data_IF_900443041512
#
_entry.id   IF_900443041512
#
_cell.length_a   1.000
_cell.length_b   1.000
_cell.length_c   1.000
_cell.angle_alpha   90.00
_cell.angle_beta   90.00
_cell.angle_gamma   90.00
#
_symmetry.space_group_name_H-M   'P 1'
#
loop_
_entity.id
_entity.type
_entity.pdbx_description
1 polymer ?
#
# COMPACT_ATOMS: atom_id res chain seq x y z
N UNK A 1 -4.03 -30.33 35.63
CA UNK A 1 -5.18 -29.48 35.82
C UNK A 1 -5.64 -28.12 35.82
N UNK A 2 -5.18 -27.69 37.37
CA UNK A 2 -5.04 -26.56 37.83
C UNK A 2 -3.91 -25.06 37.17
N UNK A 3 -3.03 -26.01 36.69
CA UNK A 3 -1.69 -25.12 36.96
C UNK A 3 -2.21 -24.19 35.18
N UNK A 4 -3.06 -24.85 34.07
CA UNK A 4 -2.91 -24.36 33.21
C UNK A 4 -4.26 -22.96 33.31
N UNK A 5 -5.29 -23.33 34.50
CA UNK A 5 -6.52 -22.86 34.41
C UNK A 5 -6.03 -21.22 35.39
N UNK A 6 -5.18 -21.59 35.90
CA UNK A 6 -4.33 -20.35 36.55
C UNK A 6 -3.65 -19.29 35.58
N UNK A 7 -2.95 -20.15 34.39
CA UNK A 7 -2.44 -19.28 33.56
C UNK A 7 -3.59 -18.35 32.38
N UNK A 8 -4.46 -19.23 32.55
CA UNK A 8 -5.53 -18.42 31.50
C UNK A 8 -6.49 -17.07 31.93
N UNK A 9 -6.01 -17.43 33.66
CA UNK A 9 -7.13 -16.26 34.07
C UNK A 9 -6.50 -15.03 34.87
N UNK A 10 -5.11 -15.29 34.80
CA UNK A 10 -4.27 -13.92 35.34
C UNK A 10 -2.96 -13.32 34.31
N UNK A 11 -2.79 -14.30 33.77
CA UNK A 11 -1.86 -13.28 32.72
C UNK A 11 -2.04 -12.66 31.58
N UNK A 12 -2.14 -11.15 30.71
CA UNK A 12 -2.43 -10.88 30.26
C UNK A 12 -1.84 -11.10 29.38
N UNK A 13 -2.49 -11.17 28.06
CA UNK A 13 -1.75 -11.92 26.86
C UNK A 13 -0.47 -10.77 27.00
N UNK A 14 -0.38 -9.61 26.94
CA UNK A 14 0.57 -8.78 26.47
C UNK A 14 1.82 -8.72 27.34
N UNK A 15 1.51 -9.43 28.80
CA UNK A 15 2.43 -9.68 29.94
C UNK A 15 3.49 -11.06 28.92
N UNK A 16 2.53 -12.25 28.78
CA UNK A 16 3.25 -13.33 28.82
C UNK A 16 3.59 -13.08 27.08
N UNK A 17 3.24 -12.22 26.04
CA UNK A 17 3.84 -12.41 24.70
C UNK A 17 5.19 -11.54 25.34
N UNK A 18 5.59 -10.28 26.41
CA UNK A 18 6.81 -9.37 26.89
C UNK A 18 7.77 -10.47 27.44
N UNK A 19 6.94 -11.39 28.42
CA UNK A 19 7.91 -12.41 29.05
C UNK A 19 8.19 -13.62 27.64
N UNK A 20 8.07 -13.65 27.28
CA UNK A 20 8.64 -14.44 25.99
C UNK A 20 8.99 -13.87 24.80
N UNK A 21 9.22 -12.38 24.82
CA UNK A 21 10.20 -11.77 23.83
C UNK A 21 10.09 -11.44 22.73
N UNK A 22 8.64 -11.68 22.45
CA UNK A 22 7.78 -11.51 21.34
C UNK A 22 7.35 -9.52 20.87
N UNK A 23 7.32 -8.80 22.80
CA UNK A 23 7.18 -7.65 22.81
C UNK A 23 8.27 -6.74 23.01
N UNK A 24 9.29 -6.11 22.17
CA UNK A 24 10.11 -5.60 21.85
C UNK A 24 9.73 -4.08 22.04
N UNK A 25 10.21 -2.88 22.59
CA UNK A 25 10.44 -1.80 22.83
C UNK A 25 10.97 -1.21 21.59
N UNK A 26 10.57 -1.92 20.48
CA UNK A 26 11.11 -1.08 18.95
C UNK A 26 9.77 -0.07 18.70
N UNK A 27 10.39 1.35 18.48
CA UNK A 27 9.76 2.87 18.73
C UNK A 27 10.17 2.86 16.81
N UNK A 28 8.94 2.23 16.31
CA UNK A 28 9.20 2.05 14.68
C UNK A 28 8.71 0.38 14.61
N UNK A 29 8.24 -0.26 14.75
CA UNK A 29 8.06 -1.84 14.34
C UNK A 29 6.78 -2.09 13.94
N UNK A 30 5.35 -1.00 14.25
CA UNK A 30 4.76 -1.20 13.19
C UNK A 30 5.12 -0.21 12.03
N UNK A 31 6.09 -0.04 11.22
CA UNK A 31 6.50 0.76 9.97
C UNK A 31 7.27 -0.41 8.95
N UNK A 32 7.28 -1.74 9.62
CA UNK A 32 8.52 -2.68 8.61
C UNK A 32 7.87 -4.08 9.17
N UNK A 33 7.72 -4.68 7.92
CA UNK A 33 7.58 -6.53 8.02
C UNK A 33 8.69 -6.93 8.51
N UNK A 34 8.61 -7.76 9.30
CA UNK A 34 10.18 -8.65 9.96
C UNK A 34 10.23 -9.36 8.60
N UNK A 35 11.90 -9.50 8.51
CA UNK A 35 12.56 -10.57 7.76
C UNK A 35 12.09 -11.63 7.51
N UNK A 36 11.82 -12.44 8.52
CA UNK A 36 11.65 -13.91 8.20
C UNK A 36 10.29 -14.47 8.04
N UNK A 37 9.18 -13.12 7.72
CA UNK A 37 8.05 -13.33 6.55
C UNK A 37 8.16 -13.47 5.30
N UNK A 38 9.93 -13.21 5.20
CA UNK A 38 10.14 -13.25 3.66
C UNK A 38 10.99 -14.46 3.13
N UNK A 39 11.85 -15.00 4.41
CA UNK A 39 12.37 -16.75 3.96
C UNK A 39 11.69 -17.36 3.91
N UNK A 40 10.49 -17.82 3.79
CA UNK A 40 9.59 -18.67 3.39
C UNK A 40 8.18 -18.84 2.71
N UNK A 41 7.30 -19.35 2.19
CA UNK A 41 6.44 -19.48 1.94
C UNK A 41 5.18 -19.05 3.30
N UNK A 42 4.35 -18.29 3.18
CA UNK A 42 3.14 -18.50 4.45
C UNK A 42 2.39 -19.80 4.60
N UNK A 43 2.30 -20.28 5.96
CA UNK A 43 1.20 -21.58 5.66
C UNK A 43 -0.17 -20.70 6.30
N UNK A 44 -0.51 -19.28 6.32
CA UNK A 44 -1.73 -18.67 6.97
C UNK A 44 -2.61 -19.23 5.65
N UNK A 45 -3.37 -19.62 5.87
CA UNK A 45 -4.53 -19.66 5.12
C UNK A 45 -5.69 -18.56 5.79
N UNK A 46 -5.63 -17.23 4.56
CA UNK A 46 -6.27 -15.96 4.86
C UNK A 46 -5.18 -14.85 4.32
N UNK A 47 -6.36 -13.93 4.27
CA UNK A 47 -6.25 -12.38 3.51
C UNK A 47 -5.38 -12.59 2.32
N UNK A 48 -6.45 -12.51 1.50
CA UNK A 48 -5.98 -12.30 -0.09
C UNK A 48 -5.34 -11.13 -0.20
N UNK A 49 -3.61 -11.18 -0.28
CA UNK A 49 -2.65 -10.04 -0.11
C UNK A 49 -3.15 -8.95 -1.28
N UNK A 50 -3.51 -9.54 -2.71
CA UNK A 50 -4.35 -8.44 -3.43
C UNK A 50 -5.20 -7.60 -2.56
N UNK A 51 -5.92 -8.06 -2.47
CA UNK A 51 -7.23 -7.47 -1.49
C UNK A 51 -6.78 -6.69 -0.41
N UNK A 52 -5.84 -6.89 0.83
CA UNK A 52 -5.62 -6.27 1.59
C UNK A 52 -4.58 -4.95 1.06
N UNK A 53 -3.43 -5.27 -0.20
CA UNK A 53 -2.64 -4.07 -0.50
C UNK A 53 -3.72 -2.81 -1.43
N UNK A 54 -4.90 -3.26 -1.52
CA UNK A 54 -6.17 -2.79 -2.34
C UNK A 54 -6.52 -1.84 -0.95
N UNK A 55 -7.37 -2.65 -0.24
CA UNK A 55 -7.76 -2.15 0.68
C UNK A 55 -6.75 -0.56 1.91
N UNK A 56 -5.85 -1.32 1.92
CA UNK A 56 -4.29 -0.74 2.39
C UNK A 56 -4.36 0.93 1.52
N UNK A 57 -4.23 0.58 0.12
CA UNK A 57 -4.18 2.02 -0.90
C UNK A 57 -5.46 2.98 -1.28
N UNK A 58 -6.44 2.28 -0.63
CA UNK A 58 -7.66 2.93 -0.94
C UNK A 58 -7.85 3.59 0.98
N UNK A 59 -7.30 3.33 1.66
CA UNK A 59 -7.38 3.83 2.90
C UNK A 59 -6.38 5.10 3.33
N UNK A 60 -5.03 4.45 2.30
CA UNK A 60 -4.08 5.51 2.34
C UNK A 60 -4.38 7.24 1.56
N UNK A 61 -5.66 6.62 0.44
CA UNK A 61 -5.82 7.83 0.10
C UNK A 61 -7.21 8.29 0.64
N UNK A 62 -7.90 7.73 1.34
CA UNK A 62 -8.70 8.44 1.90
C UNK A 62 -8.38 9.13 3.15
N UNK A 63 -7.17 8.99 4.00
CA UNK A 63 -6.60 9.58 5.03
C UNK A 63 -5.72 10.82 4.59
N UNK A 64 -5.16 11.06 3.30
CA UNK A 64 -4.36 11.64 2.90
C UNK A 64 -4.79 12.26 1.18
N UNK A 65 -5.75 13.48 1.79
CA UNK A 65 -6.50 14.02 0.40
C UNK A 65 -5.42 14.52 -0.38
N UNK A 66 -4.06 15.00 -0.43
CA UNK A 66 -2.78 15.18 -0.98
C UNK A 66 -2.68 13.92 -2.20
N UNK A 67 -2.74 13.19 -1.71
CA UNK A 67 -2.31 11.68 -2.30
C UNK A 67 -3.50 11.74 -3.43
N UNK A 68 -4.69 11.82 -2.97
CA UNK A 68 -5.72 11.98 -3.73
C UNK A 68 -5.33 12.76 -5.63
N UNK A 69 -5.25 13.47 -4.84
CA UNK A 69 -5.31 15.01 -5.54
C UNK A 69 -3.82 14.95 -7.10
N UNK A 70 -2.58 14.24 -5.68
CA UNK A 70 -1.65 14.03 -6.69
C UNK A 70 -2.05 13.15 -8.05
N UNK A 71 -2.57 11.71 -7.38
CA UNK A 71 -2.49 10.73 -8.23
C UNK A 71 -3.82 10.90 -9.29
N UNK A 72 -4.75 12.08 -9.11
CA UNK A 72 -5.31 12.59 -10.26
C UNK A 72 -4.76 13.70 -11.31
N UNK A 73 -3.91 14.65 -10.45
CA UNK A 73 -2.96 14.76 -11.88
C UNK A 73 -2.69 14.02 -12.92
N UNK A 74 -1.84 13.30 -11.99
CA UNK A 74 -0.96 12.07 -12.54
C UNK A 74 -1.61 11.46 -13.87
N UNK A 75 -2.83 11.03 -13.65
CA UNK A 75 -3.86 10.42 -14.57
C UNK A 75 -4.06 11.50 -15.89
N UNK A 76 -4.33 12.69 -15.16
CA UNK A 76 -4.81 13.91 -16.34
C UNK A 76 -3.79 14.09 -17.10
N UNK A 77 -2.08 14.19 -16.37
CA UNK A 77 -1.02 14.22 -17.37
C UNK A 77 -0.70 13.17 -18.35
N UNK A 78 -1.65 11.55 -17.64
CA UNK A 78 -0.89 10.61 -18.87
C UNK A 78 -1.99 11.07 -20.18
N UNK A 79 -3.38 11.23 -19.53
CA UNK A 79 -4.15 11.66 -20.52
C UNK A 79 -3.34 12.98 -21.67
N UNK A 80 -3.16 13.59 -20.87
CA UNK A 80 -2.65 15.07 -21.84
C UNK A 80 -1.70 14.20 -22.74
N UNK A 81 -0.79 13.65 -22.51
CA UNK A 81 0.52 13.24 -23.19
C UNK A 81 -0.25 12.41 -24.07
N UNK A 82 -0.95 11.00 -23.80
CA UNK A 82 -1.83 10.29 -25.00
C UNK A 82 -2.53 11.08 -26.05
N UNK A 83 -2.67 12.40 -25.62
CA UNK A 83 -3.65 12.92 -26.27
C UNK A 83 -2.70 13.82 -27.48
N UNK A 84 -1.31 14.26 -26.71
CA UNK A 84 -0.88 15.22 -27.79
C UNK A 84 0.08 13.85 -28.61
N UNK A 85 0.14 12.48 -28.54
CA UNK A 85 1.14 11.54 -29.21
C UNK A 85 -0.12 11.41 -30.56
N UNK A 86 -1.49 11.32 -30.09
CA UNK A 86 -2.35 11.22 -31.05
C UNK A 86 -2.50 12.71 -32.45
N UNK A 87 -2.25 13.93 -31.63
CA UNK A 87 -2.03 14.59 -31.84
C UNK A 87 -1.04 15.45 -33.31
N UNK A 88 0.28 14.61 -32.77
CA UNK A 88 1.36 14.28 -33.35
C UNK A 88 1.05 13.71 -34.42
N UNK A 89 0.69 12.25 -34.55
CA UNK A 89 0.19 10.70 -35.38
C UNK A 89 -0.55 11.62 -36.61
N UNK A 90 -1.92 12.36 -35.95
CA UNK A 90 -2.83 13.15 -36.78
C UNK A 90 -1.98 14.33 -37.86
N UNK A 91 -1.47 15.08 -37.08
CA UNK A 91 -0.67 16.49 -37.68
C UNK A 91 0.31 16.07 -38.67
N UNK A 92 0.97 14.49 -38.79
CA UNK A 92 1.90 13.32 -39.71
C UNK A 92 1.08 13.34 -40.79
N UNK A 93 0.26 12.80 -40.85
CA UNK A 93 -0.47 12.28 -41.79
C UNK A 93 -1.57 13.38 -42.53
N UNK A 94 -1.76 14.41 -41.92
CA UNK A 94 -2.69 15.60 -42.25
C UNK A 94 -1.77 16.58 -42.86
N UNK A 95 -0.69 16.57 -42.37
CA UNK A 95 1.01 17.97 -42.92
C UNK A 95 -0.39 19.15 -42.10
N UNK A 96 -0.30 19.28 -41.34
CA UNK A 96 -1.21 19.72 -40.56
C UNK A 96 -0.59 20.50 -39.31
N UNK A 97 0.08 21.33 -38.85
CA UNK A 97 0.74 21.74 -37.49
C UNK A 97 -0.29 21.84 -36.34
N UNK A 98 -0.50 20.53 -35.25
CA UNK A 98 -1.16 21.33 -34.05
C UNK A 98 -0.55 21.41 -32.81
N UNK A 99 -1.67 21.96 -31.92
CA UNK A 99 -0.42 22.59 -30.65
C UNK A 99 -0.85 21.26 -29.39
N UNK A 100 0.45 21.54 -29.00
CA UNK A 100 0.28 20.49 -27.54
C UNK A 100 -1.09 20.55 -26.22
N UNK A 101 -1.14 19.59 -25.80
CA UNK A 101 -2.41 19.84 -24.75
C UNK A 101 -1.33 19.72 -23.66
N UNK A 102 -0.52 18.44 -22.92
CA UNK A 102 0.07 19.17 -22.03
C UNK A 102 1.46 20.38 -21.70
N UNK A 103 1.25 20.78 -20.89
CA UNK A 103 2.47 21.87 -20.61
C UNK A 103 4.33 21.12 -21.33
N UNK A 104 4.67 22.16 -21.46
CA UNK A 104 6.30 22.56 -21.81
C UNK A 104 7.03 21.54 -20.40
#
# INVERSE_FOLDING_TARGET
>A
AAVLAWWQSQCDAEEILLALGFVGREPGAASRVPPRFFSGPSRASGIDLGLFLRAQARRLQLEDPGLRLASRFQQVQALAATADAFLCLYSHVSRTALQRIAPA
#
